data_IF_027272439622
#
_entry.id   IF_027272439622
#
_cell.length_a   1.000
_cell.length_b   1.000
_cell.length_c   1.000
_cell.angle_alpha   90.00
_cell.angle_beta   90.00
_cell.angle_gamma   90.00
#
_symmetry.space_group_name_H-M   'P 1'
#
loop_
_entity.id
_entity.type
_entity.pdbx_description
1 polymer ?
#
# COMPACT_ATOMS: atom_id res chain seq x y z
N UNK A 1 6.98 0.14 -22.91
CA UNK A 1 5.38 0.21 -21.46
C UNK A 1 3.90 0.10 -21.86
N UNK A 2 3.54 0.79 -23.02
CA UNK A 2 2.11 0.74 -23.86
C UNK A 2 1.42 -0.87 -24.03
N UNK A 3 2.71 -1.24 -24.97
CA UNK A 3 1.86 -2.39 -25.48
C UNK A 3 1.64 -3.83 -24.20
N UNK A 4 2.60 -3.79 -23.27
CA UNK A 4 2.52 -4.77 -21.63
C UNK A 4 0.65 -3.49 -21.22
N UNK A 5 0.61 -2.58 -21.13
CA UNK A 5 -0.52 -2.35 -20.78
C UNK A 5 -2.00 -2.79 -21.49
N UNK A 6 -1.47 -2.67 -22.88
CA UNK A 6 -2.77 -3.03 -23.47
C UNK A 6 -2.60 -4.93 -23.75
N UNK A 7 -2.04 -5.66 -23.23
CA UNK A 7 -1.80 -7.22 -23.62
C UNK A 7 -2.59 -7.14 -22.17
N UNK A 8 -2.76 -6.63 -21.08
CA UNK A 8 -3.01 -6.96 -19.78
C UNK A 8 -4.73 -6.70 -20.08
N UNK A 9 -5.59 -6.26 -20.91
CA UNK A 9 -6.29 -5.88 -21.29
C UNK A 9 -7.33 -7.21 -21.90
N UNK A 10 -7.87 -7.89 -21.12
CA UNK A 10 -9.10 -8.71 -21.57
C UNK A 10 -10.04 -8.71 -22.42
N UNK A 11 -10.23 -9.99 -23.46
CA UNK A 11 -11.18 -10.01 -24.54
C UNK A 11 -12.22 -8.85 -23.94
N UNK A 12 -12.85 -9.17 -23.03
CA UNK A 12 -14.46 -8.61 -22.50
C UNK A 12 -14.35 -6.96 -22.38
N UNK A 13 -13.11 -6.36 -22.07
CA UNK A 13 -12.63 -5.38 -21.66
C UNK A 13 -12.26 -4.54 -23.06
N UNK A 14 -12.04 -5.00 -23.98
CA UNK A 14 -11.50 -4.71 -25.05
C UNK A 14 -13.27 -4.63 -25.93
N UNK A 15 -13.88 -5.25 -25.82
CA UNK A 15 -15.11 -5.09 -25.92
C UNK A 15 -15.94 -3.72 -25.51
N UNK A 16 -15.66 -3.00 -24.89
CA UNK A 16 -15.79 -1.96 -24.24
C UNK A 16 -15.32 -0.88 -24.32
N UNK A 17 -14.07 -1.04 -25.99
CA UNK A 17 -12.94 -0.02 -26.07
C UNK A 17 -11.61 0.27 -24.96
N UNK A 18 -11.63 -0.42 -24.19
CA UNK A 18 -10.72 -0.06 -23.09
C UNK A 18 -9.46 -0.34 -23.59
N UNK A 19 -8.27 0.46 -23.33
CA UNK A 19 -6.95 0.54 -24.37
C UNK A 19 -6.04 -0.13 -23.41
N UNK A 20 -5.96 -0.02 -21.95
CA UNK A 20 -4.74 -0.11 -21.37
C UNK A 20 -5.12 -0.74 -19.71
N UNK A 21 -4.19 -1.57 -19.22
CA UNK A 21 -4.84 -1.81 -18.02
C UNK A 21 -3.61 -1.79 -17.07
N UNK A 22 -3.46 -0.58 -16.26
CA UNK A 22 -2.47 -0.10 -15.09
C UNK A 22 -2.67 -0.76 -14.02
N UNK A 23 -4.08 -0.95 -13.30
CA UNK A 23 -3.87 -1.89 -12.01
C UNK A 23 -4.21 -3.57 -12.92
N UNK A 24 -3.51 -4.71 -11.90
CA UNK A 24 -3.58 -5.66 -12.25
C UNK A 24 -5.27 -5.99 -11.43
N UNK A 25 -5.89 -6.65 -12.30
CA UNK A 25 -6.81 -7.59 -12.06
C UNK A 25 -7.59 -8.75 -10.42
N UNK A 26 -5.95 -8.26 -9.28
CA UNK A 26 -5.98 -9.24 -8.67
C UNK A 26 -5.82 -8.53 -7.48
N UNK A 27 -6.91 -8.79 -5.97
CA UNK A 27 -6.51 -8.60 -4.66
C UNK A 27 -6.48 -9.36 -4.07
N UNK A 28 -5.24 -8.57 -3.27
CA UNK A 28 -4.48 -9.85 -2.18
C UNK A 28 -5.34 -9.39 -1.07
N UNK A 29 -6.52 -9.24 -0.99
CA UNK A 29 -7.21 -8.90 0.68
C UNK A 29 -7.16 -10.06 1.47
N UNK A 30 -6.99 -9.77 2.96
CA UNK A 30 -6.56 -10.43 3.91
C UNK A 30 -7.23 -9.49 4.95
N UNK A 31 -8.33 -10.31 5.86
CA UNK A 31 -9.02 -9.81 6.97
C UNK A 31 -7.83 -9.66 8.09
N UNK A 32 -7.95 -8.33 9.07
CA UNK A 32 -7.25 -8.35 10.15
C UNK A 32 -7.65 -8.93 11.38
N UNK A 33 -7.90 -9.95 11.66
CA UNK A 33 -8.79 -10.40 13.08
C UNK A 33 -8.24 -10.05 14.83
N UNK A 34 -6.75 -10.09 14.42
CA UNK A 34 -5.97 -9.43 15.73
C UNK A 34 -4.79 -8.79 15.61
N UNK A 35 -4.52 -8.16 16.51
CA UNK A 35 -3.71 -6.84 16.61
C UNK A 35 -2.35 -7.12 16.02
N UNK A 36 -1.78 -8.41 16.79
CA UNK A 36 -1.03 -9.33 16.34
C UNK A 36 -0.77 -9.37 14.63
N UNK A 37 -1.90 -9.84 14.10
CA UNK A 37 -1.85 -9.83 12.59
C UNK A 37 -1.42 -8.99 12.00
N UNK A 38 -2.38 -7.39 12.90
CA UNK A 38 -2.09 -5.98 12.59
C UNK A 38 -0.78 -5.67 12.26
N UNK A 39 0.13 -5.59 13.28
CA UNK A 39 1.54 -5.46 14.06
C UNK A 39 2.52 -6.32 12.98
N UNK A 40 2.48 -7.64 12.75
CA UNK A 40 3.01 -8.38 11.76
C UNK A 40 2.21 -7.55 10.23
N UNK A 41 1.53 -7.16 9.67
CA UNK A 41 1.63 -6.56 8.55
C UNK A 41 1.99 -5.42 8.43
N UNK A 42 1.52 -4.70 9.31
CA UNK A 42 2.44 -3.24 9.31
C UNK A 42 4.13 -3.36 9.27
N UNK A 43 4.43 -3.92 9.74
CA UNK A 43 5.69 -4.24 10.01
C UNK A 43 6.84 -4.81 8.34
N UNK A 44 5.50 -5.89 7.80
CA UNK A 44 6.33 -6.36 7.02
C UNK A 44 5.92 -5.11 5.61
N UNK A 45 4.73 -4.40 5.96
CA UNK A 45 4.85 -3.12 4.90
C UNK A 45 5.55 -1.74 4.95
N UNK A 46 6.17 -1.84 6.35
CA UNK A 46 7.50 -0.81 6.31
C UNK A 46 9.00 -1.21 6.29
N UNK A 47 9.14 -2.55 5.99
CA UNK A 47 10.44 -3.34 5.79
C UNK A 47 10.11 -3.59 4.17
N UNK A 48 9.66 -3.52 3.45
CA UNK A 48 8.93 -3.50 1.90
C UNK A 48 9.99 -2.77 1.20
N UNK A 49 10.29 -1.43 1.63
CA UNK A 49 10.99 -0.68 0.79
C UNK A 49 12.64 -1.32 0.64
N UNK A 50 12.80 -2.02 1.67
CA UNK A 50 14.60 -2.26 2.09
C UNK A 50 15.03 -3.63 1.62
N UNK A 51 13.29 -5.18 1.47
CA UNK A 51 13.45 -6.03 1.35
C UNK A 51 13.22 -6.81 -0.47
N UNK A 52 13.55 -8.10 -0.18
CA UNK A 52 13.36 -8.80 -1.48
C UNK A 52 14.40 -8.37 -3.12
N UNK A 53 13.22 -8.16 -3.51
CA UNK A 53 13.88 -7.97 -4.97
C UNK A 53 13.48 -6.28 -4.82
N UNK A 54 13.29 -5.85 -4.16
CA UNK A 54 12.79 -4.47 -3.49
C UNK A 54 13.80 -3.55 -3.45
N UNK A 55 14.42 -2.62 -3.85
CA UNK A 55 15.63 -1.95 -3.41
C UNK A 55 15.60 -0.35 -3.19
N UNK A 56 14.51 -0.15 -2.87
CA UNK A 56 14.05 1.46 -2.75
C UNK A 56 14.63 2.45 -1.84
N UNK A 57 15.44 1.93 -1.07
CA UNK A 57 16.18 2.56 0.01
C UNK A 57 17.03 1.99 0.98
N UNK A 58 17.99 2.20 1.55
CA UNK A 58 19.21 1.60 2.28
C UNK A 58 18.73 0.86 3.93
N UNK A 59 17.87 2.14 4.39
CA UNK A 59 16.61 1.99 5.54
C UNK A 59 15.89 2.31 5.28
N UNK A 60 14.66 1.67 5.71
CA UNK A 60 13.13 1.25 5.85
C UNK A 60 12.62 3.04 5.93
N UNK A 61 13.32 3.75 7.19
CA UNK A 61 12.72 4.86 7.84
C UNK A 61 13.01 5.93 6.53
N UNK A 62 13.99 5.71 5.86
CA UNK A 62 14.44 6.48 4.65
C UNK A 62 13.81 6.58 3.39
N UNK A 63 12.89 5.62 3.87
CA UNK A 63 11.15 5.66 2.82
C UNK A 63 10.57 6.71 2.82
N UNK A 64 10.18 7.51 1.97
CA UNK A 64 9.35 9.21 2.86
C UNK A 64 7.84 8.50 2.12
N UNK A 65 8.08 7.82 1.50
CA UNK A 65 6.19 7.12 0.96
C UNK A 65 6.00 5.70 1.66
N UNK A 66 6.10 6.10 3.31
CA UNK A 66 5.77 5.44 4.26
C UNK A 66 5.45 6.10 5.32
N UNK A 67 4.69 5.27 6.30
CA UNK A 67 4.35 5.26 7.47
C UNK A 67 5.41 5.00 8.99
N UNK A 68 5.73 4.54 8.13
CA UNK A 68 7.27 3.80 9.22
C UNK A 68 7.59 4.93 9.96
N UNK A 69 8.28 6.46 9.97
CA UNK A 69 8.76 7.32 10.74
C UNK A 69 7.84 7.46 12.15
N UNK A 70 6.64 7.56 11.30
CA UNK A 70 5.57 8.09 12.43
C UNK A 70 5.10 6.92 12.81
N UNK A 71 5.45 5.60 13.46
CA UNK A 71 5.35 4.18 13.96
C UNK A 71 6.49 4.01 14.97
N UNK A 72 7.91 4.47 14.13
CA UNK A 72 9.12 4.51 15.07
C UNK A 72 9.69 5.05 15.49
N UNK A 73 9.38 6.34 15.32
CA UNK A 73 9.86 8.14 16.00
C UNK A 73 8.98 8.77 16.32
N UNK A 74 7.40 8.49 16.28
CA UNK A 74 7.03 9.46 15.99
C UNK A 74 6.72 10.64 15.41
N UNK A 75 7.59 10.59 14.43
CA UNK A 75 7.74 11.82 13.09
C UNK A 75 6.47 12.38 12.13
N UNK A 76 5.67 12.95 11.44
CA UNK A 76 5.03 12.97 10.65
C UNK A 76 5.72 13.05 8.92
N UNK A 77 5.15 12.04 7.91
CA UNK A 77 5.80 12.05 6.58
C UNK A 77 4.98 13.22 5.78
N UNK A 78 5.21 12.76 4.48
CA UNK A 78 4.89 14.02 3.42
C UNK A 78 3.49 14.21 3.73
N UNK A 79 2.68 13.10 4.19
CA UNK A 79 1.45 13.25 4.94
C UNK A 79 0.85 13.14 6.18
N UNK A 80 -0.11 13.94 6.31
CA UNK A 80 -0.48 12.72 7.90
C UNK A 80 -1.44 11.80 7.74
N UNK A 81 -1.19 11.05 9.14
CA UNK A 81 -1.28 9.59 8.87
C UNK A 81 -1.86 9.53 10.31
N UNK A 82 -2.92 8.52 10.49
CA UNK A 82 -3.42 8.31 12.28
C UNK A 82 -3.17 7.00 12.38
N UNK A 83 -3.16 7.16 13.64
CA UNK A 83 -2.43 5.35 14.09
C UNK A 83 -3.92 4.94 14.34
N UNK A 84 -3.73 3.69 13.79
CA UNK A 84 -4.80 2.43 13.43
C UNK A 84 -5.85 2.09 14.69
N UNK A 85 -5.29 2.39 15.83
CA UNK A 85 -6.00 2.57 17.44
C UNK A 85 -6.70 3.47 17.62
N UNK A 86 -6.70 4.30 17.06
CA UNK A 86 -7.63 5.73 16.36
C UNK A 86 -8.69 5.42 16.28
N UNK A 87 -8.70 4.57 15.21
CA UNK A 87 -9.76 4.88 14.06
C UNK A 87 -10.74 4.21 15.32
N UNK A 88 -11.76 4.56 16.20
CA UNK A 88 -12.91 4.18 16.96
C UNK A 88 -14.14 4.64 16.87
N UNK A 89 -14.02 5.53 15.70
CA UNK A 89 -14.91 6.15 15.31
C UNK A 89 -14.91 7.03 13.88
N UNK A 90 -15.21 6.00 12.73
CA UNK A 90 -15.08 6.75 11.33
C UNK A 90 -16.05 7.79 10.87
N UNK A 91 -16.32 8.56 11.83
CA UNK A 91 -16.94 10.65 11.82
C UNK A 91 -15.92 11.30 12.18
N UNK A 92 -14.77 10.80 12.56
CA UNK A 92 -13.88 11.72 13.14
C UNK A 92 -12.98 11.72 12.51
N UNK A 93 -12.76 11.09 11.21
CA UNK A 93 -11.65 11.19 10.32
C UNK A 93 -11.93 11.72 8.41
N UNK A 94 -11.63 12.46 8.09
CA UNK A 94 -12.28 12.56 6.70
C UNK A 94 -11.57 11.90 5.66
N UNK A 95 -12.74 11.84 4.93
CA UNK A 95 -12.43 10.37 3.61
C UNK A 95 -11.18 11.07 2.96
#
# INVERSE_FOLDING_TARGET
>A
MLNLLGESVTQHERRKKKKHNVFRPSEDIKEIMTEKFMRQKLNYMHKNPVSGKWKLAENYLDYIHSSARFYELGEEGVFHVYHYQEINNPAEFPP
#
